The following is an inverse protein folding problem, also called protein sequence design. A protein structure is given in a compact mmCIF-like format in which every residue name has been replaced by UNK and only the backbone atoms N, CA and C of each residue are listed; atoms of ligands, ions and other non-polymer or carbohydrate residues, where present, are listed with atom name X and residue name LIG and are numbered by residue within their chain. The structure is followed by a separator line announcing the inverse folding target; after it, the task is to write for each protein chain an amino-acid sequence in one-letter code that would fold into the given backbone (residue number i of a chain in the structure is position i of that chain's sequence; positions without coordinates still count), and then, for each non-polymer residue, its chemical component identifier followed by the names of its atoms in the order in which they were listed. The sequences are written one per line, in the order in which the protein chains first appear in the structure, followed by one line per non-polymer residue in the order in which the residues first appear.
data_IF_942523465323
#
_entry.id   IF_942523465323
#
_cell.length_a   1.000
_cell.length_b   1.000
_cell.length_c   1.000
_cell.angle_alpha   90.00
_cell.angle_beta   90.00
_cell.angle_gamma   90.00
#
_symmetry.space_group_name_H-M   'P 1'
#
loop_
_entity.id
_entity.type
_entity.pdbx_description
1 polymer ?
#
# COMPACT_ATOMS: atom_id res chain seq x y z
N UNK A 1 -21.40 4.08 -6.22
CA UNK A 1 -21.51 2.89 -5.79
C UNK A 1 -22.43 3.18 -4.53
N UNK A 2 -23.33 2.22 -4.12
CA UNK A 2 -24.72 2.26 -3.01
C UNK A 2 -23.49 1.91 -1.42
N UNK A 3 -23.62 3.05 -0.88
CA UNK A 3 -22.96 2.96 0.86
C UNK A 3 -22.84 1.64 1.53
N UNK A 4 -24.36 0.72 1.30
CA UNK A 4 -24.77 -0.51 2.25
C UNK A 4 -23.99 -1.58 1.17
N UNK A 5 -23.86 -1.70 0.34
CA UNK A 5 -23.00 -2.39 -0.69
C UNK A 5 -21.44 -2.71 -0.07
N UNK A 6 -20.56 -1.74 0.02
CA UNK A 6 -19.28 -1.21 0.24
C UNK A 6 -19.52 -1.74 1.94
N UNK A 7 -20.19 -1.69 2.76
CA UNK A 7 -20.09 -1.50 4.20
C UNK A 7 -20.66 -3.22 4.38
N UNK A 8 -21.52 -3.51 4.05
CA UNK A 8 -21.62 -5.24 4.08
C UNK A 8 -20.19 -5.96 3.82
N UNK A 9 -19.56 -5.60 2.19
CA UNK A 9 -18.37 -6.12 2.07
C UNK A 9 -17.04 -6.40 2.64
N UNK A 10 -16.96 -5.04 3.36
CA UNK A 10 -15.75 -4.70 3.99
C UNK A 10 -16.05 -5.47 5.36
N UNK A 11 -16.93 -6.11 5.73
CA UNK A 11 -17.06 -6.74 7.00
C UNK A 11 -17.70 -8.12 6.91
N UNK A 12 -17.09 -8.25 5.84
CA UNK A 12 -17.26 -9.50 5.59
C UNK A 12 -16.18 -10.76 5.90
N UNK A 13 -16.38 -11.91 5.84
CA UNK A 13 -14.94 -12.80 5.78
C UNK A 13 -14.26 -13.19 4.55
N UNK A 14 -14.29 -12.47 3.82
CA UNK A 14 -13.97 -12.39 2.42
C UNK A 14 -12.53 -11.34 2.64
N UNK A 15 -13.41 -10.04 2.94
CA UNK A 15 -12.20 -8.90 3.37
C UNK A 15 -11.32 -9.16 4.58
N UNK A 16 -12.23 -9.61 5.23
CA UNK A 16 -11.02 -9.98 6.69
C UNK A 16 -10.23 -10.94 7.15
N UNK A 17 -10.12 -12.33 5.68
CA UNK A 17 -9.57 -13.37 5.60
C UNK A 17 -8.17 -12.79 4.82
N UNK A 18 -8.99 -12.24 3.95
CA UNK A 18 -7.69 -11.95 2.53
C UNK A 18 -6.89 -10.79 2.68
N UNK A 19 -6.73 -10.06 3.70
CA UNK A 19 -6.21 -8.48 3.63
C UNK A 19 -5.21 -8.47 5.48
N UNK A 20 -5.66 -8.64 6.10
CA UNK A 20 -4.64 -8.66 7.19
C UNK A 20 -3.08 -9.61 7.18
N UNK A 21 -3.33 -10.67 6.26
CA UNK A 21 -1.94 -11.20 5.72
C UNK A 21 -1.05 -10.23 5.14
N UNK A 22 -1.63 -9.88 4.08
CA UNK A 22 -1.07 -9.00 2.86
C UNK A 22 -0.85 -7.65 3.32
N UNK A 23 -1.24 -7.01 4.51
CA UNK A 23 -1.07 -5.86 5.36
C UNK A 23 0.09 -6.36 6.52
N UNK A 24 0.40 -6.87 7.19
CA UNK A 24 1.52 -7.67 7.94
C UNK A 24 2.66 -7.95 6.83
N UNK A 25 2.71 -7.86 5.57
CA UNK A 25 3.63 -8.14 4.47
C UNK A 25 4.01 -6.30 4.77
N UNK A 26 3.46 -5.57 4.92
CA UNK A 26 4.08 -3.63 4.62
C UNK A 26 4.35 -4.10 6.32
N UNK A 27 5.33 -2.62 6.46
CA UNK A 27 5.33 -2.10 7.90
C UNK A 27 5.25 -0.28 7.65
N UNK A 28 5.04 0.13 6.52
CA UNK A 28 5.08 1.32 5.82
C UNK A 28 3.76 1.47 4.73
N UNK A 29 3.35 3.18 5.20
CA UNK A 29 2.44 3.71 4.34
C UNK A 29 3.00 4.07 2.90
N UNK A 30 2.45 3.33 2.28
CA UNK A 30 2.96 3.51 0.53
C UNK A 30 3.16 4.76 0.10
N UNK A 31 2.73 6.01 0.29
CA UNK A 31 2.73 7.61 0.12
C UNK A 31 3.79 8.01 0.57
N UNK A 32 4.15 7.44 2.03
CA UNK A 32 5.12 7.97 3.03
C UNK A 32 6.22 6.77 3.83
N UNK A 33 6.92 6.28 2.87
CA UNK A 33 7.66 5.06 3.28
C UNK A 33 8.01 4.88 4.84
N UNK A 34 8.57 6.45 5.90
CA UNK A 34 9.05 6.40 6.83
C UNK A 34 7.50 6.35 8.12
N UNK A 35 6.92 6.57 7.39
CA UNK A 35 5.63 6.74 8.15
C UNK A 35 4.68 5.47 8.50
N UNK A 36 4.35 4.75 9.75
CA UNK A 36 4.08 3.12 10.13
C UNK A 36 2.44 3.05 9.55
N UNK A 37 2.07 2.10 9.37
CA UNK A 37 0.93 1.40 8.93
C UNK A 37 -0.46 1.45 10.05
N UNK A 38 -0.59 3.12 10.42
CA UNK A 38 -1.78 3.04 11.62
C UNK A 38 -2.57 1.89 11.76
N UNK A 39 -2.59 1.11 13.04
CA UNK A 39 -3.68 0.45 13.16
C UNK A 39 -4.85 1.45 13.74
N UNK A 40 -6.01 1.06 13.03
CA UNK A 40 -7.49 1.45 13.81
C UNK A 40 -7.74 0.49 14.89
N UNK A 41 -8.11 0.78 16.16
CA UNK A 41 -8.78 0.06 17.13
C UNK A 41 -10.38 0.11 17.05
N UNK A 42 -10.62 1.21 16.34
CA UNK A 42 -11.93 1.41 16.30
C UNK A 42 -12.68 1.34 14.76
N UNK A 43 -13.09 -0.69 14.32
CA UNK A 43 -13.82 -0.85 13.22
C UNK A 43 -13.03 -2.14 12.58
N UNK A 44 -13.94 -2.62 11.79
CA UNK A 44 -13.93 -4.12 10.70
C UNK A 44 -12.51 -4.13 10.36
N UNK A 45 -11.65 -2.92 9.90
CA UNK A 45 -10.11 -2.91 9.38
C UNK A 45 -8.94 -2.82 10.47
N UNK A 46 -8.48 -3.63 10.57
CA UNK A 46 -7.82 -3.55 11.66
C UNK A 46 -6.35 -2.45 11.24
N UNK A 47 -6.06 -2.43 10.29
CA UNK A 47 -5.57 -1.42 9.09
C UNK A 47 -5.86 -0.86 8.41
N UNK A 48 -5.51 0.54 8.38
CA UNK A 48 -6.01 1.65 7.92
C UNK A 48 -5.35 1.35 6.16
N UNK A 49 -6.30 1.22 5.07
CA UNK A 49 -6.60 0.85 3.35
C UNK A 49 -7.19 1.79 2.85
N UNK A 50 -6.77 1.65 1.92
CA UNK A 50 -7.36 3.39 0.57
C UNK A 50 -7.98 1.57 -0.58
N UNK A 51 -9.09 2.43 -1.00
CA UNK A 51 -9.59 1.94 -2.10
C UNK A 51 -9.48 2.55 -3.27
N UNK A 52 -8.62 2.43 -4.28
CA UNK A 52 -8.14 3.15 -5.49
C UNK A 52 -9.02 3.87 -6.29
N UNK A 53 -10.46 2.84 -6.54
CA UNK A 53 -11.66 2.55 -6.80
C UNK A 53 -12.42 1.09 -6.14
N UNK A 54 -13.71 1.29 -6.72
CA UNK A 54 -14.75 0.57 -5.99
C UNK A 54 -15.21 -0.45 -7.35
N UNK A 55 -15.02 -0.32 -8.67
CA UNK A 55 -15.02 -1.10 -9.87
C UNK A 55 -15.02 -2.45 -9.70
N UNK A 56 -13.91 -3.02 -9.16
CA UNK A 56 -13.71 -4.25 -8.60
C UNK A 56 -13.89 -4.84 -7.28
N UNK A 57 -14.84 -4.22 -6.63
CA UNK A 57 -15.24 -4.75 -5.00
C UNK A 57 -15.31 -6.13 -5.01
N UNK A 58 -14.91 -6.66 -4.25
CA UNK A 58 -14.86 -8.55 -4.10
C UNK A 58 -13.82 -8.33 -4.90
N UNK A 59 -13.13 -8.68 -5.84
CA UNK A 59 -11.94 -9.05 -6.66
C UNK A 59 -10.92 -8.45 -7.08
N UNK A 60 -10.69 -7.49 -5.86
CA UNK A 60 -10.13 -6.34 -5.67
C UNK A 60 -8.39 -7.08 -6.00
N UNK A 61 -7.37 -6.33 -6.45
CA UNK A 61 -6.31 -6.77 -7.04
C UNK A 61 -5.60 -6.20 -5.73
N UNK A 62 -4.95 -6.67 -4.76
CA UNK A 62 -3.91 -5.82 -3.41
C UNK A 62 -2.98 -4.88 -4.28
N UNK A 63 -2.30 -4.39 -3.92
CA UNK A 63 -1.45 -3.14 -4.27
C UNK A 63 -1.62 -2.33 -5.31
N UNK A 64 -2.96 -2.97 -6.41
CA UNK A 64 -3.33 -2.00 -7.64
C UNK A 64 -4.71 -1.74 -7.09
N UNK A 65 -5.62 -1.94 -6.74
CA UNK A 65 -6.88 -1.51 -6.15
C UNK A 65 -6.70 -0.50 -4.71
N UNK A 66 -6.01 -1.42 -4.30
CA UNK A 66 -5.44 -1.18 -2.62
C UNK A 66 -4.60 -0.94 -2.40
N UNK A 67 -4.20 0.43 -1.51
CA UNK A 67 -2.99 0.71 -1.58
C UNK A 67 -3.26 1.14 0.51
N UNK A 68 -1.91 0.58 0.82
CA UNK A 68 -1.58 0.81 2.21
C UNK A 68 -1.21 1.95 2.65
N UNK A 69 -2.24 2.55 3.36
CA UNK A 69 -2.02 4.48 3.67
C UNK A 69 -1.91 4.38 5.45
N UNK A 70 -1.29 5.50 6.09
CA UNK A 70 -1.06 5.48 7.15
C UNK A 70 -2.67 6.38 7.09
N UNK A 71 -3.04 6.71 8.70
CA UNK A 71 -4.19 6.79 8.93
C UNK A 71 -4.11 8.48 8.56
N UNK A 72 -2.59 9.48 8.58
CA UNK A 72 -2.97 10.41 8.45
C UNK A 72 -2.86 10.65 7.07
N UNK A 73 -1.65 9.94 6.10
CA UNK A 73 -2.18 9.86 4.87
C UNK A 73 -4.02 9.92 4.24
N UNK A 74 -4.03 8.49 4.70
CA UNK A 74 -6.09 8.88 3.94
C UNK A 74 -6.52 9.39 4.15
N UNK A 75 -6.97 9.87 5.80
CA UNK A 75 -7.40 10.89 6.10
C UNK A 75 -7.03 12.54 5.83
N UNK A 76 -6.41 12.97 5.76
CA UNK A 76 -5.76 14.27 5.37
C UNK A 76 -5.70 14.20 4.14
N UNK A 77 -4.67 12.86 3.87
CA UNK A 77 -3.94 14.11 2.39
C UNK A 77 -5.34 12.98 1.24
N UNK A 78 -5.67 11.85 1.45
CA UNK A 78 -6.38 11.58 0.23
C UNK A 78 -8.21 12.02 0.45
N UNK A 79 -8.48 12.07 1.30
CA UNK A 79 -9.66 12.24 2.07
C UNK A 79 -9.97 13.58 2.34
N UNK A 80 -9.17 14.56 2.43
CA UNK A 80 -8.72 15.85 3.13
C UNK A 80 -8.06 16.58 1.62
N UNK A 81 -7.64 17.05 2.14
CA UNK A 81 -6.86 17.93 1.14
C UNK A 81 -7.19 17.28 -0.21
N UNK A 82 -6.89 16.48 -1.18
CA UNK A 82 -6.96 15.76 -2.28
C UNK A 82 -8.46 15.48 -2.97
N UNK A 83 -9.77 15.57 -2.01
CA UNK A 83 -10.67 15.83 -2.33
C UNK A 83 -11.66 16.53 -1.51
N UNK A 84 -11.80 17.64 -0.94
CA UNK A 84 -11.68 18.65 0.09
C UNK A 84 -12.71 18.26 1.03
N UNK A 85 -12.29 17.29 1.63
CA UNK A 85 -12.94 16.26 2.88
C UNK A 85 -14.14 15.87 2.30
N UNK A 86 -14.49 15.33 0.77
CA UNK A 86 -15.26 15.06 0.21
C UNK A 86 -15.44 13.43 0.26
N UNK A 87 -16.57 12.43 0.87
CA UNK A 87 -16.70 10.86 1.10
C UNK A 87 -16.14 10.62 -0.51
N UNK A 88 -15.86 9.47 -1.17
CA UNK A 88 -16.26 9.19 -2.44
C UNK A 88 -17.66 9.14 -2.81
N UNK A 89 -18.56 8.77 -2.13
CA UNK A 89 -20.41 9.17 -2.98
C UNK A 89 -20.36 10.81 -2.71
N UNK A 90 -19.46 11.53 -2.01
CA UNK A 90 -20.02 13.25 -2.36
C UNK A 90 -19.14 13.39 -4.07
N UNK A 91 -18.12 12.83 -4.56
CA UNK A 91 -17.40 13.70 -5.47
C UNK A 91 -18.39 12.85 -6.77
N UNK A 92 -18.39 13.91 -7.48
CA UNK A 92 -18.94 13.84 -9.11
C UNK A 92 -17.90 12.84 -10.32
N UNK A 93 -16.38 12.89 -9.82
CA UNK A 93 -15.80 12.15 -10.34
C UNK A 93 -14.43 11.74 -9.73
N UNK A 94 -15.06 10.63 -8.97
CA UNK A 94 -13.89 9.25 -7.90
C UNK A 94 -13.31 8.05 -8.99
N UNK A 95 -11.75 8.11 -8.81
CA UNK A 95 -11.10 8.94 -8.07
C UNK A 95 -11.18 10.31 -9.15
N UNK A 96 -10.69 11.48 -8.70
CA UNK A 96 -10.96 12.49 -9.49
C UNK A 96 -8.70 12.93 -9.67
N UNK A 97 -8.28 13.66 -10.68
CA UNK A 97 -7.28 13.45 -11.34
C UNK A 97 -5.97 13.57 -10.19
N UNK A 98 -6.05 14.60 -9.19
CA UNK A 98 -5.11 14.72 -7.69
C UNK A 98 -5.07 13.40 -7.14
N UNK A 99 -6.46 12.67 -7.08
CA UNK A 99 -6.30 11.27 -6.31
C UNK A 99 -5.85 10.35 -7.60
N UNK A 100 -5.96 10.30 -8.36
CA UNK A 100 -5.22 9.62 -9.42
C UNK A 100 -3.89 9.77 -9.98
N UNK A 101 -2.88 10.66 -10.10
CA UNK A 101 -2.17 10.73 -9.47
C UNK A 101 -1.29 10.48 -7.99
N UNK A 102 -1.95 10.62 -6.96
CA UNK A 102 -1.51 10.29 -5.97
C UNK A 102 -1.53 8.52 -5.89
N UNK A 103 -2.27 8.29 -6.50
CA UNK A 103 -3.03 6.93 -6.62
C UNK A 103 -1.47 5.79 -7.17
N UNK A 104 -0.76 6.95 -8.64
CA UNK A 104 0.02 6.56 -9.28
C UNK A 104 1.49 6.20 -8.51
N UNK A 105 1.70 7.55 -7.47
CA UNK A 105 2.54 7.86 -6.96
C UNK A 105 2.93 7.00 -5.47
N UNK A 106 1.83 6.31 -4.83
CA UNK A 106 1.68 5.17 -4.11
C UNK A 106 2.06 3.71 -5.01
N UNK A 107 1.64 4.14 -5.90
CA UNK A 107 2.34 1.88 -6.60
C UNK A 107 3.79 2.53 -6.94
N UNK A 108 3.87 3.36 -7.67
CA UNK A 108 5.74 4.09 -8.02
C UNK A 108 6.39 3.36 -6.82
N UNK A 109 5.80 3.93 -5.18
CA UNK A 109 6.69 3.42 -4.31
C UNK A 109 6.56 2.44 -3.38
N UNK A 110 5.67 1.49 -3.63
CA UNK A 110 5.47 0.21 -3.08
C UNK A 110 6.56 -0.45 -4.29
N UNK A 111 6.75 -0.13 -5.48
CA UNK A 111 7.55 -0.99 -6.58
C UNK A 111 8.88 -0.38 -6.45
N UNK A 112 9.60 0.83 -5.70
CA UNK A 112 10.70 0.99 -5.65
C UNK A 112 11.01 0.56 -4.34
N UNK A 113 9.83 0.19 -2.86
CA UNK A 113 11.05 -0.31 -2.15
C UNK A 113 10.74 -1.99 -2.20
N UNK A 114 10.02 -2.71 -2.78
CA UNK A 114 10.20 -3.81 -3.07
C UNK A 114 11.48 -3.85 -4.35
N UNK A 115 11.83 -3.23 -5.08
CA UNK A 115 12.97 -3.28 -5.80
C UNK A 115 14.22 -2.92 -4.95
N UNK A 116 14.36 -2.19 -4.27
CA UNK A 116 15.28 -1.93 -3.17
C UNK A 116 15.05 -3.29 -2.39
N UNK A 117 14.45 -4.45 -1.72
CA UNK A 117 14.13 -5.40 -1.16
C UNK A 117 15.18 -6.31 -2.16
N UNK A 118 14.92 -5.60 -3.03
CA UNK A 118 15.64 -6.92 -3.77
C UNK A 118 17.28 -6.98 -4.41
N UNK A 119 17.31 -5.56 -4.46
CA UNK A 119 18.58 -5.35 -4.99
C UNK A 119 20.01 -5.38 -3.83
N UNK A 120 19.51 -4.74 -2.97
CA UNK A 120 20.37 -4.74 -1.41
C UNK A 120 21.26 -6.22 -0.85
N UNK A 121 20.18 -7.14 -1.29
CA UNK A 121 20.55 -8.71 -0.47
C UNK A 121 21.53 -9.06 -1.83
N UNK A 122 20.48 -9.13 -3.38
CA UNK A 122 21.84 -8.85 -4.02
C UNK A 122 23.09 -8.47 -4.48
N UNK A 123 23.43 -7.41 -3.78
CA UNK A 123 24.28 -6.70 -3.92
C UNK A 123 25.28 -6.88 -2.74
N UNK A 124 24.82 -7.45 -1.65
CA UNK A 124 25.57 -7.64 -0.41
C UNK A 124 25.92 -9.26 -1.13
N UNK A 125 25.08 -10.31 -1.84
CA UNK A 125 25.51 -11.35 -2.19
C UNK A 125 26.88 -11.74 -3.22
N UNK A 126 26.85 -10.60 -4.16
CA UNK A 126 28.14 -10.09 -4.76
C UNK A 126 29.00 -9.73 -4.89
N UNK A 127 29.03 -8.77 -3.22
CA UNK A 127 29.90 -8.35 -2.88
C UNK A 127 31.07 -9.17 -2.28
N UNK A 128 30.36 -10.03 -1.00
CA UNK A 128 30.58 -11.22 -0.55
C UNK A 128 31.35 -12.51 -1.13
N UNK A 129 30.97 -12.45 -2.69
CA UNK A 129 31.33 -13.48 -3.33
C UNK A 129 32.73 -12.99 -3.74
N UNK A 130 32.44 -11.39 -4.97
CA UNK A 130 33.82 -11.28 -5.08
C UNK A 130 34.92 -10.88 -4.48
N UNK A 131 34.40 -10.93 -2.95
CA UNK A 131 35.45 -10.95 -1.86
C UNK A 131 36.15 -12.11 -1.62
N UNK A 132 35.27 -13.23 -1.63
CA UNK A 132 35.92 -14.63 -1.44
C UNK A 132 36.57 -15.18 -2.32
N UNK A 133 36.32 -14.65 -3.91
CA UNK A 133 37.42 -14.66 -5.11
C UNK A 133 38.62 -13.48 -4.82
N UNK A 134 39.15 -13.09 -4.28
CA UNK A 134 40.36 -11.94 -3.95
C UNK A 134 40.99 -12.75 -2.95
N UNK A 135 40.19 -13.32 -1.48
CA UNK A 135 41.26 -13.68 -0.72
C UNK A 135 41.87 -15.56 -1.30
N UNK A 136 40.77 -15.85 -2.69
CA UNK A 136 41.41 -17.18 -3.13
C UNK A 136 42.61 -17.00 -3.79
N UNK A 137 42.68 -15.94 -4.34
CA UNK A 137 43.76 -15.20 -5.02
C UNK A 137 45.03 -14.72 -4.49
N UNK A 138 44.96 -14.24 -3.38
CA UNK A 138 46.25 -14.22 -2.47
C UNK A 138 46.42 -14.99 -2.12
N UNK A 139 46.14 -16.18 -1.62
CA UNK A 139 46.61 -17.38 -1.07
C UNK A 139 47.06 -18.15 -2.02
N UNK A 140 47.48 -18.08 -3.25
CA UNK A 140 47.97 -19.13 -4.65
C UNK A 140 49.35 -18.42 -4.78
#
# INVERSE_FOLDING_TARGET
MKPKVYSKYIRSKEWLGKHPKWLKSFNSCAALPFLPLGKSSRGYHRYNMHHTHYKTLGHERLWWDVLPLSLFAHKHIVHGVLSFYKRPSQQKVYPNLCQRLFHAWCRSMILLVWFWWLLIPAGLLLAWKVNQSGVLEFLK
#
